data_IF_421391159852
#
_entry.id   IF_421391159852
#
_cell.length_a   1.000
_cell.length_b   1.000
_cell.length_c   1.000
_cell.angle_alpha   90.00
_cell.angle_beta   90.00
_cell.angle_gamma   90.00
#
_symmetry.space_group_name_H-M   'P 1'
#
loop_
_entity.id
_entity.type
_entity.pdbx_description
1 polymer ?
#
# COMPACT_ATOMS: atom_id res chain seq x y z
N UNK A 1 -4.01 19.41 -5.49
CA UNK A 1 -2.70 18.55 -6.21
C UNK A 1 -3.18 17.14 -6.12
N UNK A 2 -3.06 16.55 -7.01
CA UNK A 2 -2.92 14.93 -7.49
C UNK A 2 -1.86 14.42 -7.26
N UNK A 3 -1.69 13.44 -6.38
CA UNK A 3 -0.52 12.59 -5.98
C UNK A 3 -0.05 11.76 -7.46
N UNK A 4 0.43 11.54 -7.78
CA UNK A 4 1.59 10.61 -8.61
C UNK A 4 1.56 9.61 -7.99
N UNK A 5 1.00 8.57 -8.32
CA UNK A 5 0.96 6.89 -7.71
C UNK A 5 2.15 5.80 -8.60
N UNK A 6 2.99 5.59 -7.80
CA UNK A 6 4.08 4.84 -8.47
C UNK A 6 3.90 3.08 -8.29
N UNK A 7 3.26 1.97 -8.31
CA UNK A 7 3.07 0.80 -7.99
C UNK A 7 4.68 0.05 -8.11
N UNK A 8 4.95 -0.56 -6.98
CA UNK A 8 6.56 -1.03 -7.50
C UNK A 8 6.13 -2.70 -8.07
N UNK A 9 7.24 -2.70 -8.79
CA UNK A 9 7.19 -4.38 -9.45
C UNK A 9 6.41 -5.65 -8.68
N UNK A 10 6.37 -5.61 -7.01
CA UNK A 10 5.86 -6.81 -6.27
C UNK A 10 4.02 -6.11 -6.02
N UNK A 11 3.52 -5.38 -6.15
CA UNK A 11 2.20 -4.42 -5.99
C UNK A 11 1.82 -4.91 -7.35
N UNK A 12 2.08 -4.52 -8.58
CA UNK A 12 1.51 -4.84 -10.14
C UNK A 12 1.90 -6.24 -10.04
N UNK A 13 2.49 -7.12 -9.97
CA UNK A 13 2.32 -8.46 -9.84
C UNK A 13 1.28 -9.34 -9.25
N UNK A 14 1.57 -8.51 -7.55
CA UNK A 14 0.50 -9.10 -7.25
C UNK A 14 -1.21 -9.02 -7.40
N UNK A 15 -1.33 -7.65 -7.35
CA UNK A 15 -2.67 -7.08 -8.16
C UNK A 15 -3.24 -7.87 -9.39
N UNK A 16 -2.27 -8.19 -10.39
CA UNK A 16 -2.48 -9.21 -11.59
C UNK A 16 -2.48 -10.83 -11.35
N UNK A 17 -2.05 -11.05 -10.35
CA UNK A 17 -2.54 -12.48 -9.74
C UNK A 17 -3.37 -12.60 -8.82
N UNK A 18 -4.08 -11.62 -8.29
CA UNK A 18 -5.72 -11.48 -7.50
C UNK A 18 -6.82 -11.86 -8.49
N UNK A 19 -7.25 -13.38 -8.22
CA UNK A 19 -8.48 -13.67 -9.22
C UNK A 19 -9.43 -12.78 -8.87
N UNK A 20 -9.84 -12.68 -7.36
CA UNK A 20 -10.71 -12.48 -6.46
C UNK A 20 -11.06 -10.44 -7.16
N UNK A 21 -12.16 -10.46 -8.28
CA UNK A 21 -12.25 -9.12 -8.66
C UNK A 21 -12.65 -8.30 -7.67
N UNK A 22 -13.58 -8.11 -6.72
CA UNK A 22 -13.98 -7.45 -5.30
C UNK A 22 -12.55 -6.88 -4.77
N UNK A 23 -11.88 -7.80 -4.16
CA UNK A 23 -11.00 -7.21 -3.12
C UNK A 23 -9.71 -6.59 -4.31
N UNK A 24 -9.48 -7.20 -5.53
CA UNK A 24 -8.29 -6.61 -6.43
C UNK A 24 -9.39 -4.40 -6.74
N UNK A 25 -10.47 -4.78 -6.76
CA UNK A 25 -10.97 -3.29 -6.60
C UNK A 25 -10.92 -2.47 -5.43
N UNK A 26 -10.55 -3.04 -4.16
CA UNK A 26 -10.87 -2.02 -3.22
C UNK A 26 -9.38 -2.12 -2.75
N UNK A 27 -8.05 -3.09 -3.42
CA UNK A 27 -6.77 -2.88 -3.12
C UNK A 27 -6.65 -1.62 -4.20
N UNK A 28 -7.69 -1.33 -5.69
CA UNK A 28 -7.41 0.10 -6.14
C UNK A 28 -7.99 1.45 -6.25
N UNK A 29 -9.37 1.07 -4.83
CA UNK A 29 -9.81 2.36 -4.24
C UNK A 29 -8.95 3.11 -3.48
N UNK A 30 -8.84 1.82 -2.38
CA UNK A 30 -7.36 2.51 -1.59
C UNK A 30 -6.35 2.97 -1.85
N UNK A 31 -5.45 2.46 -2.93
CA UNK A 31 -4.57 3.22 -3.64
C UNK A 31 -5.22 4.47 -4.20
N UNK A 32 -5.60 4.70 -5.16
CA UNK A 32 -6.26 5.91 -5.93
C UNK A 32 -7.41 6.60 -5.38
N UNK A 33 -7.92 6.16 -4.87
CA UNK A 33 -9.12 7.38 -4.08
C UNK A 33 -8.49 7.63 -2.77
N UNK A 34 -8.16 6.70 -1.52
CA UNK A 34 -7.74 7.25 -0.65
C UNK A 34 -6.29 7.67 -0.49
N UNK A 35 -4.62 6.66 -0.40
CA UNK A 35 -3.80 7.37 -0.71
C UNK A 35 -3.54 7.74 -1.22
N UNK A 36 -4.26 8.75 -2.52
CA UNK A 36 -3.66 9.38 -4.19
C UNK A 36 -4.36 10.89 -3.46
N UNK A 37 -4.94 10.53 -2.52
CA UNK A 37 -6.31 12.03 -1.89
C UNK A 37 -5.04 12.68 -1.10
N UNK A 38 -5.33 11.78 -0.05
CA UNK A 38 -5.06 11.43 1.52
C UNK A 38 -3.92 10.81 1.80
N UNK A 39 -2.71 10.86 1.47
CA UNK A 39 -1.58 9.77 2.18
C UNK A 39 -1.12 9.64 3.26
N UNK A 40 -1.42 11.57 4.23
CA UNK A 40 -0.92 10.86 5.49
C UNK A 40 -2.13 10.51 6.50
N UNK A 41 -3.31 10.10 5.64
CA UNK A 41 -4.53 9.22 6.51
C UNK A 41 -3.88 8.37 6.90
N UNK A 42 -2.57 7.23 6.90
CA UNK A 42 -2.18 6.14 6.79
C UNK A 42 -1.85 6.27 8.30
N UNK A 43 -1.00 5.07 8.64
CA UNK A 43 -0.12 5.10 9.97
C UNK A 43 1.29 5.33 9.81
N UNK A 44 1.30 5.88 9.88
CA UNK A 44 3.26 6.29 9.98
C UNK A 44 4.02 5.98 10.85
N UNK A 45 5.16 4.84 10.21
CA UNK A 45 5.97 3.59 10.42
C UNK A 45 6.89 4.39 11.16
N UNK A 46 7.69 3.96 12.59
CA UNK A 46 8.83 4.50 13.07
C UNK A 46 9.74 3.22 13.61
N UNK A 47 10.62 3.39 13.55
CA UNK A 47 12.11 2.71 13.54
C UNK A 47 12.66 2.38 12.50
N UNK A 48 12.61 1.32 12.18
CA UNK A 48 13.26 0.29 10.88
C UNK A 48 12.64 1.26 9.78
N UNK A 49 11.33 1.21 9.47
CA UNK A 49 10.43 1.10 8.93
C UNK A 49 10.24 3.05 9.00
N UNK A 50 10.70 3.44 9.37
CA UNK A 50 10.90 4.97 9.16
C UNK A 50 10.75 5.64 7.96
N UNK A 51 9.30 6.74 7.76
CA UNK A 51 9.65 7.37 6.48
C UNK A 51 8.34 6.22 5.54
N UNK A 52 8.14 4.94 5.89
CA UNK A 52 6.67 4.49 5.69
C UNK A 52 5.66 4.83 6.35
N UNK A 53 4.78 4.67 5.28
CA UNK A 53 3.01 4.63 5.66
C UNK A 53 2.09 3.67 5.03
N UNK A 54 1.39 2.93 6.28
CA UNK A 54 0.89 2.05 6.04
C UNK A 54 -0.14 2.05 6.26
N UNK A 55 -1.45 1.47 4.87
CA UNK A 55 -2.87 2.00 5.06
C UNK A 55 -3.69 0.49 4.90
N UNK A 56 -4.27 -0.18 6.28
CA UNK A 56 -4.93 -1.04 6.66
C UNK A 56 -6.32 -1.42 5.85
N UNK A 57 -7.13 -2.42 5.62
CA UNK A 57 -8.21 -3.19 5.19
C UNK A 57 -8.71 -4.39 5.77
N UNK A 58 -10.53 -4.47 5.69
CA UNK A 58 -10.22 -5.69 6.45
C UNK A 58 -11.35 -6.28 5.50
N UNK A 59 -11.13 -7.56 5.01
CA UNK A 59 -12.00 -7.92 3.35
C UNK A 59 -11.94 -9.55 3.61
N UNK A 60 -13.35 -10.15 3.73
CA UNK A 60 -13.56 -11.32 4.13
C UNK A 60 -12.97 -11.97 5.18
N UNK A 61 -13.15 -11.17 6.18
CA UNK A 61 -12.27 -11.68 7.69
C UNK A 61 -10.56 -11.47 7.98
N UNK A 62 -9.93 -11.12 6.52
CA UNK A 62 -9.10 -11.16 6.38
C UNK A 62 -8.26 -9.76 6.72
N UNK A 63 -6.86 -9.23 7.24
CA UNK A 63 -6.65 -8.54 7.34
C UNK A 63 -5.71 -7.91 6.04
N UNK A 64 -5.79 -7.28 5.41
CA UNK A 64 -5.04 -6.62 4.14
C UNK A 64 -4.30 -5.07 4.45
N UNK A 65 -3.03 -5.04 4.12
CA UNK A 65 -2.26 -3.61 3.93
C UNK A 65 -1.91 -3.09 2.91
N UNK A 66 -1.78 -1.93 2.36
CA UNK A 66 -0.52 -1.34 1.16
C UNK A 66 0.16 -0.58 1.75
N UNK A 67 1.51 -0.80 1.96
CA UNK A 67 2.57 0.47 2.31
C UNK A 67 3.34 0.98 1.15
N UNK A 68 3.04 2.21 1.59
CA UNK A 68 3.81 3.29 0.89
C UNK A 68 4.42 4.58 1.47
N UNK A 69 4.97 5.48 0.63
CA UNK A 69 6.04 6.30 0.97
C UNK A 69 5.19 7.89 0.63
N UNK A 70 5.68 8.61 0.69
CA UNK A 70 5.52 10.45 0.32
C UNK A 70 6.94 10.93 -0.04
N UNK A 71 6.60 11.26 -1.13
CA UNK A 71 8.13 11.90 -2.03
C UNK A 71 7.91 12.91 -2.58
N UNK A 72 8.67 14.28 -2.19
CA UNK A 72 8.33 15.46 -2.70
C UNK A 72 6.65 15.82 -2.53
N UNK A 73 6.38 15.14 -1.59
CA UNK A 73 4.81 15.75 -1.60
C UNK A 73 4.10 15.90 -2.67
N UNK A 74 4.54 14.90 -4.01
CA UNK A 74 4.04 14.54 -5.43
C UNK A 74 3.66 13.66 -5.90
N UNK A 75 4.68 13.16 -5.21
CA UNK A 75 4.74 10.98 -5.62
C UNK A 75 4.41 10.31 -4.30
N UNK A 76 4.25 9.59 -4.82
CA UNK A 76 3.50 8.45 -3.90
C UNK A 76 4.10 6.49 -4.35
N UNK A 77 4.73 6.37 -3.83
CA UNK A 77 5.55 4.91 -4.00
C UNK A 77 4.38 3.80 -3.21
N UNK A 78 4.51 2.77 -4.04
CA UNK A 78 3.47 1.94 -3.49
C UNK A 78 4.46 1.00 -3.05
N UNK A 79 4.94 0.50 -2.04
CA UNK A 79 6.08 -0.62 -2.00
C UNK A 79 5.71 -1.67 -2.06
N UNK A 80 4.63 -2.24 -1.18
CA UNK A 80 3.95 -3.69 -0.94
C UNK A 80 2.45 -2.93 -0.98
N UNK A 81 1.87 -4.56 -1.20
CA UNK A 81 0.37 -4.61 -1.05
C UNK A 81 0.17 -6.30 -0.44
N UNK A 82 -0.47 -6.27 0.53
CA UNK A 82 -0.81 -8.11 0.86
C UNK A 82 -1.85 -7.92 1.88
N UNK A 83 -1.54 -9.78 2.27
CA UNK A 83 -2.39 -9.85 3.84
C UNK A 83 -1.24 -9.28 4.59
N UNK A 84 -1.71 -9.37 5.97
CA UNK A 84 -0.88 -8.94 7.06
C UNK A 84 0.32 -10.06 7.91
N UNK A 85 0.02 -11.62 7.18
CA UNK A 85 0.73 -12.19 7.76
C UNK A 85 2.04 -12.27 6.90
N UNK A 86 3.32 -11.94 7.21
CA UNK A 86 4.66 -11.64 6.54
C UNK A 86 4.78 -10.25 6.31
N UNK A 87 3.58 -9.61 6.28
CA UNK A 87 3.85 -7.99 5.78
C UNK A 87 5.12 -7.24 5.82
N UNK A 88 5.26 -6.92 7.14
CA UNK A 88 6.58 -6.47 7.61
C UNK A 88 7.91 -6.88 7.49
N UNK A 89 8.02 -8.33 7.19
CA UNK A 89 8.83 -8.89 7.36
C UNK A 89 9.08 -8.45 5.54
N UNK A 90 7.69 -8.85 4.86
CA UNK A 90 8.86 -8.79 3.30
C UNK A 90 9.03 -6.98 3.22
N UNK A 91 8.26 -6.23 4.17
CA UNK A 91 8.89 -4.87 3.86
C UNK A 91 9.76 -4.52 3.85
N UNK A 92 10.49 -5.08 5.27
CA UNK A 92 12.00 -4.76 5.31
C UNK A 92 12.99 -5.49 4.73
N UNK A 93 12.10 -6.90 3.73
CA UNK A 93 13.35 -7.06 2.50
C UNK A 93 13.87 -6.25 1.44
N UNK A 94 12.33 -5.23 1.27
CA UNK A 94 12.36 -4.66 0.12
C UNK A 94 13.13 -2.93 0.26
N UNK A 95 13.09 -2.67 1.64
CA UNK A 95 13.83 -1.61 2.29
C UNK A 95 15.19 -1.76 2.82
#
# INVERSE_FOLDING_TARGET
MAYEILPSKHVVKYLKKLKEKTLKEQFLTIIYDEIAVRPHSGEQKTGDLSGIWAMGFKYAGTTYRVAYEIKDNTVIPILLCGTHENFYEQLKKIR
#
